data_IF_571256886947
#
_entry.id   IF_571256886947
#
_cell.length_a   1.000
_cell.length_b   1.000
_cell.length_c   1.000
_cell.angle_alpha   90.00
_cell.angle_beta   90.00
_cell.angle_gamma   90.00
#
_symmetry.space_group_name_H-M   'P 1'
#
loop_
_entity.id
_entity.type
_entity.pdbx_description
1 polymer ?
#
# COMPACT_ATOMS: atom_id res chain seq x y z
N UNK A 1 27.53 52.89 32.23
CA UNK A 1 27.13 51.72 32.34
C UNK A 1 26.85 51.62 31.02
N UNK A 2 27.53 50.36 30.49
CA UNK A 2 27.77 50.02 29.32
C UNK A 2 27.09 48.75 29.08
N UNK A 3 26.57 49.19 28.20
CA UNK A 3 25.13 47.77 27.22
C UNK A 3 26.32 46.66 26.63
N UNK A 4 26.19 45.38 27.17
CA UNK A 4 26.78 44.65 26.49
C UNK A 4 26.05 44.47 25.29
N UNK A 5 27.08 44.13 23.70
CA UNK A 5 26.50 43.68 22.87
C UNK A 5 26.36 42.34 22.82
N UNK A 6 25.34 41.88 21.99
CA UNK A 6 24.53 40.19 21.85
C UNK A 6 25.74 39.37 21.09
N UNK A 7 25.68 38.44 21.91
CA UNK A 7 26.70 37.80 21.78
C UNK A 7 25.85 37.01 20.02
N UNK A 8 26.73 36.91 19.23
CA UNK A 8 25.82 36.93 17.60
C UNK A 8 26.31 34.85 18.21
N UNK A 9 25.12 34.27 17.84
CA UNK A 9 25.24 32.74 17.68
C UNK A 9 25.43 32.52 16.27
N UNK A 10 26.58 31.75 15.59
CA UNK A 10 26.60 31.22 14.50
C UNK A 10 25.24 30.41 13.87
N UNK A 11 25.17 30.55 12.55
CA UNK A 11 24.03 30.09 12.04
C UNK A 11 24.37 28.40 11.92
N UNK A 12 23.00 28.08 12.48
CA UNK A 12 23.41 26.48 12.62
C UNK A 12 23.92 25.72 11.79
N UNK A 13 24.19 24.80 11.51
CA UNK A 13 25.01 23.77 10.40
C UNK A 13 24.34 23.13 9.32
N UNK A 14 24.62 23.79 8.08
CA UNK A 14 24.12 23.60 7.19
C UNK A 14 23.51 22.09 6.94
N UNK A 15 22.05 21.44 7.50
CA UNK A 15 21.89 20.27 7.37
C UNK A 15 21.97 19.94 5.81
N UNK A 16 23.43 19.35 5.27
CA UNK A 16 23.44 18.88 4.49
C UNK A 16 21.89 18.07 3.91
N UNK A 17 20.75 17.77 3.43
CA UNK A 17 19.45 17.21 2.96
C UNK A 17 20.05 15.59 2.69
N UNK A 18 20.81 14.80 3.22
CA UNK A 18 20.77 13.80 2.84
C UNK A 18 20.13 13.27 1.88
N UNK A 19 19.80 13.14 0.42
CA UNK A 19 18.93 12.47 -0.05
C UNK A 19 18.55 10.70 0.44
N UNK A 20 17.50 10.73 0.99
CA UNK A 20 17.22 9.46 1.33
C UNK A 20 17.27 8.71 0.14
N UNK A 21 18.04 7.48 -0.29
CA UNK A 21 17.76 6.46 -1.28
C UNK A 21 16.24 5.37 -0.50
N UNK A 22 15.11 5.71 -1.19
CA UNK A 22 14.42 4.97 -0.94
C UNK A 22 13.42 3.91 -1.87
N UNK A 23 13.39 2.31 -0.97
CA UNK A 23 12.66 1.50 -2.21
C UNK A 23 11.38 1.48 -1.96
N UNK A 24 10.67 1.85 -2.40
CA UNK A 24 8.85 1.18 -2.33
C UNK A 24 8.83 -0.59 -2.68
N UNK A 25 7.72 -0.94 -1.71
CA UNK A 25 7.40 -2.36 -2.17
C UNK A 25 6.09 -2.10 -2.16
N UNK A 26 5.08 -2.46 -3.25
CA UNK A 26 3.81 -2.37 -3.53
C UNK A 26 2.95 -3.48 -3.67
N UNK A 27 1.49 -3.56 -3.70
CA UNK A 27 0.76 -4.50 -4.05
C UNK A 27 0.68 -3.80 -5.07
N UNK A 28 -0.07 -5.07 -6.87
CA UNK A 28 0.06 -4.19 -7.76
C UNK A 28 -1.79 -3.35 -7.66
N UNK A 29 -2.52 -3.68 -6.34
CA UNK A 29 -3.51 -2.74 -6.55
C UNK A 29 -3.26 -1.25 -6.30
N UNK A 30 -1.49 -0.36 -5.89
CA UNK A 30 -1.04 0.68 -5.79
C UNK A 30 0.04 0.62 -6.74
N UNK A 31 0.42 -0.34 -7.36
CA UNK A 31 1.96 -0.29 -8.04
C UNK A 31 2.19 0.64 -9.29
N UNK A 32 0.87 1.34 -9.82
CA UNK A 32 0.59 2.72 -10.80
C UNK A 32 1.01 4.16 -9.77
N UNK A 33 0.39 4.17 -8.46
CA UNK A 33 0.18 5.31 -8.01
C UNK A 33 1.98 5.82 -7.30
N UNK A 34 2.39 4.26 -6.75
CA UNK A 34 4.10 4.28 -6.23
C UNK A 34 4.53 4.45 -7.09
N UNK A 35 4.32 4.00 -8.48
CA UNK A 35 5.76 3.92 -9.54
C UNK A 35 5.92 5.75 -9.99
N UNK A 36 4.05 6.30 -9.73
CA UNK A 36 4.31 7.73 -10.23
C UNK A 36 4.80 8.66 -9.10
N UNK A 37 5.17 8.20 -7.48
CA UNK A 37 5.65 9.06 -6.47
C UNK A 37 6.73 8.91 -6.12
N UNK A 38 7.10 7.71 -7.03
CA UNK A 38 8.92 7.12 -6.90
C UNK A 38 9.76 8.29 -8.04
N UNK A 39 9.24 8.72 -9.11
CA UNK A 39 9.90 9.96 -10.07
C UNK A 39 10.46 10.73 -9.57
N UNK A 40 10.64 11.06 -8.29
CA UNK A 40 11.23 11.58 -7.69
C UNK A 40 12.95 10.38 -7.19
N UNK A 41 13.26 10.02 -7.73
CA UNK A 41 14.34 9.28 -7.40
C UNK A 41 14.45 8.00 -6.41
N UNK A 42 12.84 7.30 -5.80
CA UNK A 42 12.58 6.61 -4.99
C UNK A 42 12.73 5.08 -6.08
N UNK A 43 13.41 3.65 -5.94
CA UNK A 43 12.99 2.35 -6.76
C UNK A 43 11.58 2.16 -6.21
N UNK A 44 11.03 1.26 -7.08
CA UNK A 44 9.92 0.32 -6.85
C UNK A 44 9.45 -0.84 -7.54
N UNK A 45 9.55 -2.03 -5.96
CA UNK A 45 9.10 -2.98 -7.06
C UNK A 45 7.25 -3.49 -6.27
N UNK A 46 6.87 -4.23 -7.10
CA UNK A 46 5.25 -4.12 -7.47
C UNK A 46 5.15 -5.68 -7.52
N UNK A 47 4.33 -6.38 -5.95
CA UNK A 47 4.43 -7.83 -5.87
C UNK A 47 2.74 -8.34 -6.55
N UNK A 48 2.68 -9.32 -6.85
CA UNK A 48 1.31 -9.83 -7.66
C UNK A 48 0.24 -9.62 -6.43
N UNK A 49 -0.93 -9.39 -7.08
CA UNK A 49 -2.39 -8.94 -6.34
C UNK A 49 -2.82 -10.65 -5.45
N UNK A 50 -3.40 -10.77 -4.75
CA UNK A 50 -3.65 -11.46 -4.41
C UNK A 50 -2.96 -12.29 -2.93
N UNK A 51 -1.58 -11.79 -2.85
CA UNK A 51 -1.32 -12.45 -1.71
C UNK A 51 -1.48 -12.13 -0.23
N UNK A 52 -2.57 -11.58 -0.18
CA UNK A 52 -3.37 -11.26 1.46
C UNK A 52 -4.56 -12.11 1.47
N UNK A 53 -4.79 -13.06 1.04
CA UNK A 53 -4.97 -14.01 0.81
C UNK A 53 -4.63 -15.23 1.58
N UNK A 54 -3.16 -15.34 1.42
CA UNK A 54 -2.46 -16.42 2.10
C UNK A 54 -1.68 -15.41 3.34
N UNK A 55 -1.71 -14.99 4.59
CA UNK A 55 -1.18 -13.97 5.26
C UNK A 55 0.59 -14.57 5.46
N UNK A 56 0.78 -15.81 5.71
CA UNK A 56 1.97 -16.53 5.39
C UNK A 56 2.88 -16.17 4.13
N UNK A 57 2.15 -16.54 3.37
CA UNK A 57 2.60 -16.16 1.88
C UNK A 57 3.29 -15.11 1.61
N UNK A 58 2.33 -14.46 1.64
CA UNK A 58 2.27 -12.64 1.80
C UNK A 58 3.63 -12.31 2.94
N UNK A 59 4.05 -12.31 3.82
CA UNK A 59 4.43 -12.25 5.05
C UNK A 59 6.25 -12.79 4.19
N UNK A 60 6.29 -13.98 3.64
CA UNK A 60 7.41 -14.89 3.03
C UNK A 60 7.86 -13.89 2.03
N UNK A 61 6.96 -13.63 0.78
CA UNK A 61 7.50 -12.77 0.12
C UNK A 61 7.78 -11.33 0.66
N UNK A 62 7.21 -10.63 1.22
CA UNK A 62 7.44 -9.53 1.46
C UNK A 62 9.31 -9.32 2.42
N UNK A 63 9.79 -10.46 2.95
CA UNK A 63 10.49 -10.26 3.55
C UNK A 63 11.65 -10.73 3.04
N UNK A 64 11.40 -11.53 1.15
CA UNK A 64 12.24 -11.79 0.21
C UNK A 64 12.36 -10.73 -0.52
N UNK A 65 11.64 -9.87 -0.86
CA UNK A 65 11.80 -8.68 -1.20
C UNK A 65 12.39 -7.49 -0.38
N UNK A 66 12.22 -7.24 0.52
CA UNK A 66 13.18 -6.85 2.16
C UNK A 66 14.58 -6.88 1.66
N UNK A 67 15.10 -8.67 1.72
CA UNK A 67 16.79 -8.62 1.63
C UNK A 67 17.28 -8.80 0.62
N UNK A 68 16.20 -8.55 -0.89
CA UNK A 68 16.63 -8.11 -2.06
C UNK A 68 16.69 -7.11 -2.27
N UNK A 69 16.58 -5.96 -1.24
CA UNK A 69 16.70 -4.74 -2.11
C UNK A 69 17.68 -4.12 -2.35
N UNK A 70 18.06 -3.36 -3.11
CA UNK A 70 19.48 -2.71 -3.17
C UNK A 70 20.58 -2.44 -2.29
N UNK A 71 21.60 -2.57 -2.08
CA UNK A 71 22.62 -2.10 -0.83
C UNK A 71 22.56 -0.95 -0.43
N UNK A 72 22.26 0.02 -1.71
CA UNK A 72 22.35 1.13 -1.37
C UNK A 72 21.01 2.07 -0.84
N UNK A 73 19.96 1.31 -0.64
CA UNK A 73 18.81 1.72 0.04
C UNK A 73 18.57 2.24 1.36
N UNK A 74 18.43 3.44 1.91
CA UNK A 74 18.74 3.82 2.76
C UNK A 74 17.34 3.68 4.25
N UNK A 75 16.22 3.87 3.15
CA UNK A 75 15.02 3.28 3.90
C UNK A 75 14.00 2.24 2.52
N UNK A 76 13.35 1.18 3.08
CA UNK A 76 12.73 0.61 2.44
C UNK A 76 11.04 1.21 3.03
N UNK A 77 10.28 1.78 2.12
CA UNK A 77 8.97 2.37 2.38
C UNK A 77 7.40 0.71 1.55
N UNK A 78 7.02 -0.06 2.51
CA UNK A 78 5.93 -0.49 2.61
C UNK A 78 4.33 -0.18 2.00
N UNK A 79 4.17 0.03 0.89
CA UNK A 79 2.66 0.32 0.44
C UNK A 79 1.84 -0.57 0.40
N UNK A 80 1.71 -1.10 1.83
CA UNK A 80 0.76 -2.11 2.55
C UNK A 80 0.25 -1.78 3.44
N UNK A 81 -0.65 -2.21 3.59
CA UNK A 81 -1.93 -2.24 5.06
C UNK A 81 -1.23 -3.68 6.09
N UNK A 82 -1.66 -3.96 7.28
CA UNK A 82 -1.36 -5.33 8.36
C UNK A 82 -2.00 -6.16 7.10
N UNK A 83 -2.68 -6.37 6.27
CA UNK A 83 -3.33 -7.49 5.50
C UNK A 83 -3.43 -8.61 5.64
N UNK A 84 -4.23 -9.02 6.77
CA UNK A 84 -4.72 -10.03 7.78
C UNK A 84 -3.70 -10.97 8.48
N UNK A 85 -2.68 -9.74 8.76
CA UNK A 85 -1.21 -9.73 9.77
C UNK A 85 -0.31 -10.65 8.53
N UNK A 86 -0.10 -10.31 7.78
CA UNK A 86 1.04 -10.52 6.49
C UNK A 86 2.12 -9.67 6.64
N UNK A 87 1.79 -8.70 7.17
CA UNK A 87 2.94 -7.76 7.34
C UNK A 87 3.58 -7.68 9.12
N UNK A 88 3.38 -8.84 9.80
CA UNK A 88 3.56 -8.82 11.44
C UNK A 88 5.27 -9.85 11.13
N UNK A 89 6.01 -9.13 11.75
CA UNK A 89 7.25 -9.59 12.48
C UNK A 89 7.87 -9.60 11.14
N UNK A 90 7.83 -8.87 9.73
CA UNK A 90 8.57 -8.18 8.51
C UNK A 90 9.90 -7.17 9.68
N UNK A 91 11.26 -7.36 9.11
CA UNK A 91 12.86 -7.29 9.48
C UNK A 91 13.64 -6.64 8.51
N UNK A 92 14.53 -5.60 8.72
CA UNK A 92 15.54 -4.96 8.35
C UNK A 92 16.17 -4.67 9.03
N UNK A 93 17.86 -5.39 8.87
CA UNK A 93 19.16 -4.93 9.38
C UNK A 93 19.74 -3.76 9.43
N UNK A 94 19.45 -3.51 7.65
CA UNK A 94 20.10 -2.78 6.49
C UNK A 94 19.89 -1.55 6.80
N UNK A 95 18.45 -1.54 6.35
CA UNK A 95 17.65 0.27 6.40
C UNK A 95 17.00 0.12 7.37
N UNK A 96 15.99 1.46 7.15
CA UNK A 96 14.75 1.27 7.86
C UNK A 96 13.79 0.62 7.29
N UNK A 97 12.72 0.43 7.82
CA UNK A 97 11.24 -0.03 7.47
C UNK A 97 10.45 0.74 8.12
N UNK A 98 9.59 0.90 7.02
CA UNK A 98 8.18 2.05 6.97
C UNK A 98 7.10 1.59 6.40
N UNK A 99 6.17 1.14 7.57
CA UNK A 99 5.28 0.97 7.06
C UNK A 99 3.86 1.58 7.91
N UNK A 100 2.56 2.10 6.43
CA UNK A 100 1.32 2.62 6.95
C UNK A 100 0.64 2.04 8.04
N UNK A 101 0.47 2.57 9.46
CA UNK A 101 -0.99 2.11 10.29
C UNK A 101 -2.14 1.84 10.04
N UNK A 102 -2.05 1.04 8.69
CA UNK A 102 -3.60 0.97 8.30
C UNK A 102 -4.13 -0.49 8.42
N UNK A 103 -5.08 -0.84 8.00
CA UNK A 103 -5.12 -2.50 8.21
C UNK A 103 -5.43 -2.92 6.68
N UNK A 104 -5.33 -2.73 5.49
CA UNK A 104 -5.34 -3.24 4.47
C UNK A 104 -4.81 -2.07 3.10
N UNK A 105 -4.93 -2.14 1.88
CA UNK A 105 -5.02 -1.11 1.09
C UNK A 105 -5.73 -0.39 0.30
N UNK A 106 -7.44 -0.28 1.13
CA UNK A 106 -8.25 0.09 0.84
C UNK A 106 -7.96 1.33 1.76
N UNK A 107 -7.50 0.79 3.14
CA UNK A 107 -7.36 2.38 3.87
C UNK A 107 -6.68 3.09 3.26
N UNK A 108 -5.38 2.43 3.21
CA UNK A 108 -4.22 3.11 2.44
C UNK A 108 -4.74 4.13 1.33
N UNK A 109 -5.28 3.25 0.20
CA UNK A 109 -5.95 4.37 -1.19
C UNK A 109 -7.06 5.76 -0.18
N UNK A 110 -7.49 5.37 0.83
CA UNK A 110 -8.55 6.66 1.19
C UNK A 110 -7.65 7.83 2.14
N UNK A 111 -6.04 7.03 2.25
CA UNK A 111 -5.40 7.45 3.21
C UNK A 111 -5.42 7.67 4.61
N UNK A 112 -6.05 7.13 5.41
CA UNK A 112 -6.13 6.43 6.90
C UNK A 112 -7.19 5.90 7.22
N UNK A 113 -6.89 4.88 8.25
CA UNK A 113 -7.91 4.08 9.24
C UNK A 113 -8.86 5.19 9.52
N UNK A 114 -9.22 5.26 9.69
CA UNK A 114 -10.50 6.66 10.36
C UNK A 114 -11.24 7.05 9.20
N UNK A 115 -10.87 7.82 8.20
CA UNK A 115 -11.42 7.62 6.84
C UNK A 115 -11.74 6.02 6.43
N UNK A 116 -11.25 4.99 6.37
CA UNK A 116 -12.03 3.71 6.10
C UNK A 116 -13.03 3.31 6.94
N UNK A 117 -12.71 3.98 8.18
CA UNK A 117 -14.05 3.45 9.05
C UNK A 117 -15.19 5.05 9.10
N UNK A 118 -14.73 5.18 8.52
CA UNK A 118 -16.24 6.70 8.43
C UNK A 118 -16.87 6.05 7.35
N UNK A 119 -16.20 5.43 6.23
CA UNK A 119 -16.95 5.26 4.77
C UNK A 119 -17.32 3.62 5.69
N UNK A 120 -16.94 2.38 6.33
CA UNK A 120 -17.55 1.54 6.55
C UNK A 120 -18.80 1.80 7.30
N UNK A 121 -18.62 2.96 8.25
CA UNK A 121 -19.86 3.02 8.83
C UNK A 121 -20.85 3.77 7.92
N UNK A 122 -20.78 4.62 7.19
CA UNK A 122 -21.87 5.52 6.22
C UNK A 122 -22.30 4.34 5.15
N UNK A 123 -21.68 3.46 4.48
CA UNK A 123 -22.15 2.57 3.29
C UNK A 123 -21.19 1.11 3.53
N UNK A 124 -22.01 0.52 4.25
CA UNK A 124 -21.15 -1.06 4.62
C UNK A 124 -21.67 -1.81 3.51
N UNK A 125 -20.58 -2.54 2.71
CA UNK A 125 -20.67 -3.63 1.79
C UNK A 125 -19.97 -2.88 0.59
N UNK A 126 -19.28 -1.60 0.72
CA UNK A 126 -19.21 -0.86 -0.72
C UNK A 126 -17.69 -1.15 -1.33
N UNK A 127 -17.79 -0.94 -2.26
CA UNK A 127 -16.55 -2.17 -3.22
C UNK A 127 -15.90 -0.67 -3.37
N UNK A 128 -14.44 -1.23 -3.17
CA UNK A 128 -13.40 0.58 -3.32
C UNK A 128 -12.86 -0.34 -5.32
N UNK A 129 -13.17 0.22 -6.06
CA UNK A 129 -12.46 0.13 -7.41
C UNK A 129 -11.91 1.32 -7.98
N UNK A 130 -10.31 1.03 -7.77
CA UNK A 130 -9.35 1.63 -7.90
C UNK A 130 -9.00 0.93 -9.79
N UNK A 131 -7.87 1.75 -10.37
CA UNK A 131 -7.63 0.92 -11.72
C UNK A 131 -6.79 -0.51 -11.15
N UNK A 132 -5.67 0.18 -10.36
CA UNK A 132 -5.02 -1.64 -10.03
C UNK A 132 -5.56 -2.24 -9.38
N UNK A 133 -7.02 -2.42 -8.90
CA UNK A 133 -8.34 -3.48 -8.46
C UNK A 133 -8.93 -3.76 -10.20
N UNK A 134 -9.20 -3.03 -10.63
CA UNK A 134 -10.22 -3.25 -12.25
C UNK A 134 -9.04 -4.69 -12.73
N UNK A 135 -7.64 -3.97 -12.78
CA UNK A 135 -6.83 -4.36 -13.87
C UNK A 135 -6.31 -5.85 -13.03
N UNK A 136 -5.93 -6.27 -11.46
CA UNK A 136 -5.97 -7.09 -11.03
C UNK A 136 -7.31 -8.32 -11.28
N UNK A 137 -8.52 -7.96 -11.71
CA UNK A 137 -9.62 -8.96 -12.11
C UNK A 137 -10.27 -9.66 -10.79
N UNK A 138 -10.14 -8.70 -9.79
CA UNK A 138 -10.55 -8.93 -8.51
C UNK A 138 -12.05 -7.92 -8.22
N UNK A 139 -12.72 -7.86 -8.91
CA UNK A 139 -13.94 -7.06 -8.84
C UNK A 139 -14.92 -7.32 -9.70
N UNK A 140 -16.26 -7.00 -8.96
CA UNK A 140 -17.54 -7.97 -9.02
C UNK A 140 -17.75 -7.93 -10.95
N UNK A 141 -17.37 -6.56 -11.48
CA UNK A 141 -17.60 -7.01 -13.12
C UNK A 141 -16.68 -7.82 -13.42
N UNK A 142 -15.78 -8.03 -13.72
CA UNK A 142 -15.03 -9.24 -13.90
C UNK A 142 -15.00 -10.48 -13.45
N UNK A 143 -15.91 -10.52 -12.17
CA UNK A 143 -16.51 -12.05 -11.41
C UNK A 143 -18.00 -12.53 -12.25
N UNK A 144 -18.26 -11.00 -12.97
CA UNK A 144 -19.63 -11.43 -13.83
C UNK A 144 -19.06 -11.90 -15.03
N UNK A 145 -18.61 -11.16 -15.45
CA UNK A 145 -17.68 -12.24 -16.58
C UNK A 145 -17.55 -13.20 -16.41
N UNK A 146 -16.65 -13.40 -15.68
CA UNK A 146 -16.03 -14.80 -15.93
C UNK A 146 -17.17 -16.12 -15.36
N UNK A 147 -17.88 -15.24 -15.06
CA UNK A 147 -18.85 -16.53 -14.91
C UNK A 147 -20.18 -16.34 -15.84
N UNK A 148 -20.22 -15.37 -16.84
CA UNK A 148 -21.05 -15.23 -17.81
C UNK A 148 -20.46 -16.08 -18.64
N UNK A 149 -19.32 -16.13 -18.94
CA UNK A 149 -18.34 -16.86 -19.68
C UNK A 149 -18.37 -18.34 -20.13
N UNK A 150 -18.53 -18.84 -18.15
CA UNK A 150 -18.92 -20.61 -17.61
C UNK A 150 -20.21 -20.73 -17.95
N UNK A 151 -21.21 -19.75 -17.46
CA UNK A 151 -22.74 -20.23 -17.24
C UNK A 151 -23.78 -19.53 -17.88
N UNK A 152 -23.55 -18.87 -19.13
CA UNK A 152 -24.29 -17.44 -19.71
C UNK A 152 -24.85 -16.79 -19.02
N UNK A 153 -24.90 -15.36 -19.71
CA UNK A 153 -25.20 -14.35 -19.01
C UNK A 153 -26.45 -14.16 -18.01
N UNK A 154 -27.33 -14.84 -17.94
CA UNK A 154 -28.49 -15.01 -17.59
C UNK A 154 -28.15 -15.23 -16.22
N UNK A 155 -27.37 -16.64 -15.92
CA UNK A 155 -26.95 -17.45 -14.65
C UNK A 155 -26.20 -16.43 -13.87
N UNK A 156 -25.14 -15.96 -14.52
CA UNK A 156 -24.28 -15.24 -14.03
C UNK A 156 -24.63 -13.88 -13.30
N UNK A 157 -25.60 -13.40 -13.86
CA UNK A 157 -26.24 -12.11 -13.26
C UNK A 157 -27.67 -12.40 -12.29
N UNK A 158 -27.70 -13.49 -12.25
CA UNK A 158 -28.49 -14.10 -10.91
C UNK A 158 -27.48 -14.26 -9.46
N UNK A 159 -26.27 -14.69 -10.33
CA UNK A 159 -25.42 -15.14 -9.11
C UNK A 159 -24.98 -14.08 -8.04
N UNK A 160 -24.83 -12.51 -9.25
CA UNK A 160 -23.89 -11.99 -8.86
C UNK A 160 -25.15 -10.81 -8.32
N UNK A 161 -26.69 -11.32 -8.53
CA UNK A 161 -27.35 -10.06 -7.40
C UNK A 161 -27.73 -10.88 -6.31
N UNK A 162 -27.22 -12.34 -5.98
CA UNK A 162 -27.49 -12.79 -5.19
C UNK A 162 -26.45 -12.30 -3.87
N UNK A 163 -25.11 -12.61 -4.64
CA UNK A 163 -23.95 -11.91 -4.25
C UNK A 163 -24.14 -10.83 -3.45
N UNK A 164 -24.38 -10.00 -4.24
CA UNK A 164 -24.84 -7.99 -4.20
C UNK A 164 -25.87 -8.23 -2.91
N UNK A 165 -27.12 -9.10 -2.60
CA UNK A 165 -28.19 -8.62 -1.93
C UNK A 165 -27.84 -9.43 -0.46
N UNK A 166 -26.18 -9.63 -0.28
CA UNK A 166 -25.75 -10.44 1.35
C UNK A 166 -25.05 -9.42 1.66
N UNK A 167 -24.80 -8.02 0.92
CA UNK A 167 -23.73 -6.65 1.25
C UNK A 167 -24.41 -5.71 2.01
#
# INVERSE_FOLDING_TARGET
>A
MQLGRPRWIPAGRSHRRTILRTHIISCATLGDEMKRLADGGATCSCLPFGLHNTPDRLRATLQAEIDAAPGDVDTILLAYGMCGRGALGLRSERCRLVIPKVDDCIALSLGSRAEHLRQIARAPGTFYLTKGWIESGDDPYTEYLKAAERYGHERAYRLEKRIMANY
#
